data_IF_600719546412
#
_entry.id   IF_600719546412
#
_cell.length_a   1.000
_cell.length_b   1.000
_cell.length_c   1.000
_cell.angle_alpha   90.00
_cell.angle_beta   90.00
_cell.angle_gamma   90.00
#
_symmetry.space_group_name_H-M   'P 1'
#
loop_
_entity.id
_entity.type
_entity.pdbx_description
1 polymer ?
#
# COMPACT_ATOMS: atom_id res chain seq x y z
N UNK A 1 -14.50 -3.61 -17.20
CA UNK A 1 -13.54 -3.47 -15.92
C UNK A 1 -13.98 -3.79 -14.67
N UNK A 2 -14.48 -5.17 -14.10
CA UNK A 2 -14.63 -5.11 -12.95
C UNK A 2 -13.90 -4.24 -11.72
N UNK A 3 -14.63 -3.70 -11.37
CA UNK A 3 -14.27 -2.86 -9.97
C UNK A 3 -14.20 -3.11 -8.58
N UNK A 4 -13.54 -3.64 -8.21
CA UNK A 4 -12.94 -4.38 -6.98
C UNK A 4 -13.05 -3.61 -6.21
N UNK A 5 -14.12 -2.87 -5.22
CA UNK A 5 -13.73 -1.66 -4.00
C UNK A 5 -13.03 -2.44 -2.80
N UNK A 6 -12.25 -1.58 -2.01
CA UNK A 6 -11.79 -2.27 -1.33
C UNK A 6 -12.47 -0.92 0.30
N UNK A 7 -13.26 -1.11 0.67
CA UNK A 7 -13.33 -0.78 2.23
C UNK A 7 -13.04 -0.60 3.28
N UNK A 8 -11.92 0.76 3.51
CA UNK A 8 -11.09 1.06 4.70
C UNK A 8 -11.39 1.55 5.46
N UNK A 9 -12.82 1.09 6.07
CA UNK A 9 -13.27 1.40 7.79
C UNK A 9 -12.67 0.29 8.65
N UNK A 10 -12.72 -1.42 7.76
CA UNK A 10 -12.11 -2.04 8.32
C UNK A 10 -10.88 -2.57 8.49
N UNK A 11 -10.30 -3.58 9.15
CA UNK A 11 -8.61 -4.02 8.55
C UNK A 11 -8.73 -4.76 7.12
N UNK A 12 -7.57 -4.40 6.47
CA UNK A 12 -7.54 -4.74 5.25
C UNK A 12 -6.41 -5.62 5.25
N UNK A 13 -5.98 -6.74 4.06
CA UNK A 13 -4.84 -6.86 3.05
C UNK A 13 -4.52 -6.15 2.00
N UNK A 14 -3.28 -5.44 2.20
CA UNK A 14 -2.95 -4.15 1.09
C UNK A 14 -2.12 -4.42 0.59
N UNK A 15 -1.80 -4.75 -0.78
CA UNK A 15 -0.51 -4.89 -1.38
C UNK A 15 -0.27 -3.78 -2.38
N UNK A 16 0.75 -2.26 -2.13
CA UNK A 16 0.94 -1.31 -2.66
C UNK A 16 2.17 -1.59 -3.97
N UNK A 17 1.57 -1.09 -5.29
CA UNK A 17 2.92 -1.57 -6.21
C UNK A 17 3.24 -0.58 -6.32
N UNK A 18 4.59 -0.37 -6.90
CA UNK A 18 5.77 0.83 -7.01
C UNK A 18 5.98 1.82 -5.56
N UNK A 19 6.13 0.94 -4.12
CA UNK A 19 5.77 1.68 -2.92
C UNK A 19 7.21 2.61 -2.87
N UNK A 20 8.13 2.52 -3.27
CA UNK A 20 9.41 3.24 -3.64
C UNK A 20 9.09 4.49 -3.92
N UNK A 21 8.16 5.07 -4.67
CA UNK A 21 7.96 6.67 -5.16
C UNK A 21 7.25 6.89 -3.76
N UNK A 22 7.68 8.06 -3.99
CA UNK A 22 7.22 9.32 -2.83
C UNK A 22 6.07 9.39 -2.28
N UNK A 23 4.57 9.39 -3.82
CA UNK A 23 3.56 9.41 -3.43
C UNK A 23 3.28 8.23 -3.04
N UNK A 24 3.13 6.70 -3.31
CA UNK A 24 2.97 5.44 -2.86
C UNK A 24 3.50 5.27 -1.60
N UNK A 25 4.78 5.31 -0.81
CA UNK A 25 5.34 5.30 0.45
C UNK A 25 4.77 5.99 1.46
N UNK A 26 4.22 7.38 1.02
CA UNK A 26 3.44 8.15 1.81
C UNK A 26 1.75 7.12 2.13
N UNK A 27 1.31 6.58 0.89
CA UNK A 27 -0.16 6.29 1.17
C UNK A 27 -0.47 5.20 1.65
N UNK A 28 0.84 4.18 1.13
CA UNK A 28 1.05 2.84 2.21
C UNK A 28 1.35 3.06 3.56
N UNK A 29 2.29 4.13 4.12
CA UNK A 29 2.08 4.58 5.27
C UNK A 29 0.86 4.77 6.09
N UNK A 30 0.50 5.77 5.56
CA UNK A 30 -1.04 6.16 5.77
C UNK A 30 -1.90 5.04 6.13
N UNK A 31 -1.28 3.84 5.33
CA UNK A 31 -2.67 2.79 5.17
C UNK A 31 -2.52 1.76 6.48
N UNK A 32 -0.96 1.81 6.83
CA UNK A 32 -0.69 0.99 7.61
C UNK A 32 -0.88 1.57 9.04
N UNK A 33 -0.81 3.24 9.95
CA UNK A 33 -1.13 3.49 10.28
C UNK A 33 -2.58 3.77 10.42
N UNK A 34 -3.20 3.53 9.35
CA UNK A 34 -4.75 3.16 9.97
C UNK A 34 -5.08 1.93 10.42
N UNK A 35 -4.25 0.80 10.89
CA UNK A 35 -4.28 -0.24 11.24
C UNK A 35 -4.10 -1.27 9.74
N UNK A 36 -4.83 -1.41 8.72
CA UNK A 36 -4.38 -2.16 7.57
C UNK A 36 -2.98 -3.02 7.54
N UNK A 37 -3.10 -4.55 7.41
CA UNK A 37 -2.16 -5.22 6.33
C UNK A 37 -1.23 -5.08 5.29
N UNK A 38 -0.35 -4.19 4.94
CA UNK A 38 0.17 -3.47 3.93
C UNK A 38 1.63 -4.22 3.70
N UNK A 39 1.43 -4.56 2.40
CA UNK A 39 2.83 -5.14 2.04
C UNK A 39 3.07 -3.95 0.45
N UNK A 40 4.37 -4.09 0.12
CA UNK A 40 4.40 -3.18 -1.36
C UNK A 40 5.57 -4.24 -2.12
N UNK A 41 5.56 -3.67 -3.53
CA UNK A 41 6.21 -3.90 -4.10
C UNK A 41 6.98 -2.75 -5.08
N UNK A 42 8.05 -2.65 -5.69
CA UNK A 42 8.82 -1.72 -6.77
C UNK A 42 9.92 -2.17 -7.33
N UNK A 43 10.09 -1.66 -8.42
CA UNK A 43 11.41 -2.43 -9.46
C UNK A 43 12.21 -1.93 -9.12
N UNK A 44 12.89 -0.83 -8.00
CA UNK A 44 14.16 -0.48 -7.23
C UNK A 44 14.25 -1.05 -5.95
N UNK A 45 15.05 -1.87 -6.07
CA UNK A 45 15.41 -2.49 -4.20
C UNK A 45 15.44 -1.15 -3.53
N UNK A 46 15.11 -0.89 -2.09
CA UNK A 46 15.73 0.39 -0.96
C UNK A 46 17.35 0.05 -1.29
N UNK A 47 17.67 1.05 -1.17
CA UNK A 47 19.31 0.70 -0.55
C UNK A 47 19.31 0.14 0.95
N UNK A 48 20.42 -1.08 0.82
CA UNK A 48 20.43 -1.99 2.08
C UNK A 48 20.88 -0.82 3.75
#
# INVERSE_FOLDING_TARGET
MHQTTCDLATQQRIHVVGVGGPGMSAIATTLQQMGHLVSGSDIKNSPA
#
